data_IF_362449869663
#
_entry.id   IF_362449869663
#
_cell.length_a   1.000
_cell.length_b   1.000
_cell.length_c   1.000
_cell.angle_alpha   90.00
_cell.angle_beta   90.00
_cell.angle_gamma   90.00
#
_symmetry.space_group_name_H-M   'P 1'
#
loop_
_entity.id
_entity.type
_entity.pdbx_description
1 polymer ?
#
# COMPACT_ATOMS: atom_id res chain seq x y z
N UNK A 1 -9.11 14.03 -0.54
CA UNK A 1 -9.05 13.31 -2.05
C UNK A 1 -9.60 11.64 -2.00
N UNK A 2 -9.66 10.75 -3.25
CA UNK A 2 -9.49 9.22 -3.09
C UNK A 2 -9.35 8.92 -4.12
N UNK A 3 -8.03 7.85 -3.81
CA UNK A 3 -7.52 7.36 -5.09
C UNK A 3 -7.73 5.46 -4.97
N UNK A 4 -7.92 4.84 -5.78
CA UNK A 4 -8.22 3.34 -5.41
C UNK A 4 -7.51 2.56 -6.41
N UNK A 5 -6.99 1.43 -5.40
CA UNK A 5 -5.66 0.27 -5.98
C UNK A 5 -7.13 -1.11 -6.25
N UNK A 6 -7.34 -1.16 -7.19
CA UNK A 6 -8.36 -2.70 -7.28
C UNK A 6 -7.69 -3.67 -6.81
N UNK A 7 -6.26 -3.87 -7.10
CA UNK A 7 -5.82 -5.22 -7.29
C UNK A 7 -4.22 -4.98 -6.38
N UNK A 8 -4.48 -5.40 -4.82
CA UNK A 8 -4.01 -5.85 -4.20
C UNK A 8 -3.90 -7.60 -4.04
N UNK A 9 -2.32 -7.95 -3.75
CA UNK A 9 -1.82 -9.37 -3.29
C UNK A 9 -0.72 -9.37 -3.66
N UNK A 10 0.06 -10.12 -2.46
CA UNK A 10 1.38 -10.38 -2.49
C UNK A 10 1.24 -11.89 -1.99
N UNK A 11 2.33 -12.92 -2.17
CA UNK A 11 2.53 -14.06 -1.60
C UNK A 11 3.36 -14.48 -0.88
N UNK A 12 3.71 -15.28 -0.10
CA UNK A 12 4.07 -15.22 1.73
C UNK A 12 5.52 -15.94 1.00
N UNK A 13 5.55 -16.46 0.10
CA UNK A 13 6.76 -17.29 -0.29
C UNK A 13 7.44 -15.89 -1.00
N UNK A 14 8.74 -16.69 -0.54
CA UNK A 14 9.84 -15.89 -1.47
C UNK A 14 11.15 -17.10 -2.06
N UNK A 15 11.86 -16.65 -2.63
CA UNK A 15 13.01 -17.18 -2.81
C UNK A 15 14.36 -16.15 -2.46
N UNK A 16 14.73 -16.42 -1.70
CA UNK A 16 16.08 -16.07 -1.17
C UNK A 16 16.04 -14.50 -0.10
N UNK A 17 16.66 -13.82 -0.30
CA UNK A 17 16.82 -12.75 0.68
C UNK A 17 15.57 -11.31 0.37
N UNK A 18 15.33 -11.39 -0.50
CA UNK A 18 13.98 -10.58 -0.38
C UNK A 18 12.43 -11.03 -0.98
N UNK A 19 12.14 -10.54 -0.08
CA UNK A 19 10.09 -10.60 0.11
C UNK A 19 9.86 -10.48 -0.66
N UNK A 20 8.59 -10.65 -0.95
CA UNK A 20 7.35 -10.48 -2.33
C UNK A 20 6.69 -9.42 -1.13
N UNK A 21 6.69 -8.24 -2.17
CA UNK A 21 5.87 -6.96 -0.96
C UNK A 21 5.20 -5.99 -2.09
N UNK A 22 4.37 -5.31 -1.82
CA UNK A 22 3.59 -4.30 -2.45
C UNK A 22 4.05 -2.80 -1.62
N UNK A 23 4.05 -2.15 -2.20
CA UNK A 23 4.27 -0.42 -1.86
C UNK A 23 3.17 0.69 -2.24
N UNK A 24 2.26 1.29 -1.81
CA UNK A 24 1.51 2.57 -2.04
C UNK A 24 2.70 3.73 -1.96
N UNK A 25 3.52 4.08 -3.17
CA UNK A 25 4.62 5.50 -3.36
C UNK A 25 3.79 6.79 -3.48
N UNK A 26 3.86 7.19 -2.34
CA UNK A 26 3.07 8.76 -2.80
C UNK A 26 4.47 9.82 -2.36
N UNK A 27 4.03 10.89 -3.53
CA UNK A 27 4.63 12.39 -3.21
C UNK A 27 3.99 13.01 -2.92
N UNK A 28 4.28 14.06 -2.04
CA UNK A 28 3.55 14.99 -1.04
C UNK A 28 4.37 16.60 -1.43
N UNK A 29 3.61 16.95 -2.48
CA UNK A 29 4.78 18.32 -3.65
C UNK A 29 4.29 19.75 -2.95
N UNK A 30 3.28 19.25 -1.61
CA UNK A 30 2.77 20.95 -1.19
C UNK A 30 3.60 20.60 0.22
N UNK A 31 3.50 22.10 0.80
CA UNK A 31 3.92 22.95 1.54
C UNK A 31 3.51 22.24 2.98
N UNK A 32 2.56 21.38 3.17
CA UNK A 32 1.76 20.65 5.10
C UNK A 32 1.98 19.07 4.59
N UNK A 33 2.18 18.72 5.50
CA UNK A 33 1.40 17.20 5.50
C UNK A 33 -0.04 17.18 5.30
N UNK A 34 0.75 15.41 4.41
CA UNK A 34 -0.90 15.01 3.83
C UNK A 34 -1.08 13.85 5.05
N UNK A 35 -2.04 13.82 5.20
CA UNK A 35 -2.49 12.75 5.90
C UNK A 35 -3.19 11.36 5.10
N UNK A 36 -2.69 10.22 5.04
CA UNK A 36 -2.94 9.19 4.45
C UNK A 36 -4.35 8.55 5.69
N UNK A 37 -5.33 7.92 4.80
CA UNK A 37 -6.31 6.88 5.67
C UNK A 37 -6.34 5.88 4.39
N UNK A 38 -6.03 4.51 4.67
CA UNK A 38 -5.70 3.27 4.01
C UNK A 38 -7.30 2.30 4.62
N UNK A 39 -8.16 2.12 3.54
CA UNK A 39 -9.03 1.32 3.91
C UNK A 39 -8.69 0.20 2.98
N UNK A 40 -8.90 -1.35 3.40
CA UNK A 40 -8.83 -2.18 2.70
C UNK A 40 -10.40 -3.00 2.65
N UNK A 41 -10.53 -3.57 1.10
CA UNK A 41 -11.52 -4.09 1.14
C UNK A 41 -11.22 -5.60 0.44
N UNK A 42 -12.08 -6.74 0.96
CA UNK A 42 -12.12 -7.97 0.54
C UNK A 42 -13.11 -8.84 -0.07
N UNK A 43 -12.90 -9.71 -0.64
CA UNK A 43 -13.88 -10.75 -1.20
C UNK A 43 -14.54 -11.00 -0.69
N UNK A 44 -14.60 -11.48 0.92
CA UNK A 44 -15.15 -12.24 2.25
C UNK A 44 -15.57 -11.85 3.54
N UNK A 45 -15.49 -10.58 3.48
CA UNK A 45 -15.62 -9.82 4.58
C UNK A 45 -15.27 -8.41 4.85
N UNK A 46 -16.37 -7.96 5.91
CA UNK A 46 -16.24 -6.20 5.59
C UNK A 46 -14.57 -5.71 5.81
N UNK A 47 -15.10 -4.38 5.00
CA UNK A 47 -13.70 -3.50 4.90
C UNK A 47 -13.58 -3.29 6.14
N UNK A 48 -11.44 -2.88 6.30
CA UNK A 48 -10.65 -2.85 7.82
C UNK A 48 -9.98 -1.63 7.27
N UNK A 49 -10.74 -0.68 8.46
CA UNK A 49 -9.77 0.67 7.94
C UNK A 49 -9.02 0.48 9.31
N UNK A 50 -8.69 2.03 9.74
CA UNK A 50 -7.92 2.42 10.44
C UNK A 50 -5.64 2.57 10.13
N UNK A 51 -5.48 1.99 9.02
CA UNK A 51 -4.40 2.06 8.83
C UNK A 51 -3.66 3.48 8.43
N UNK A 52 -2.95 4.47 9.11
CA UNK A 52 -2.89 5.92 8.84
C UNK A 52 -1.27 5.92 8.81
N UNK A 53 -0.83 6.97 7.76
CA UNK A 53 0.23 7.42 7.57
C UNK A 53 0.40 8.90 7.28
N UNK A 54 0.93 9.36 7.98
CA UNK A 54 1.36 10.79 7.27
C UNK A 54 2.80 10.84 6.66
N UNK A 55 2.63 11.82 5.26
CA UNK A 55 3.46 12.28 3.85
C UNK A 55 4.03 13.38 4.89
N UNK A 56 5.11 14.10 4.73
CA UNK A 56 5.43 15.17 5.57
C UNK A 56 5.41 15.59 4.17
N UNK A 57 5.20 17.53 4.62
CA UNK A 57 5.67 18.60 3.34
C UNK A 57 6.80 18.28 2.63
N UNK A 58 6.42 18.36 1.25
CA UNK A 58 7.68 18.15 0.20
C UNK A 58 8.61 16.52 0.26
N UNK A 59 7.88 15.79 0.30
CA UNK A 59 8.43 14.31 0.61
C UNK A 59 8.00 13.31 -0.07
N UNK A 60 8.53 11.95 -0.18
CA UNK A 60 7.85 10.73 -0.79
C UNK A 60 8.03 10.08 0.35
N UNK A 61 6.78 8.85 0.34
CA UNK A 61 6.76 7.97 1.20
C UNK A 61 6.72 6.80 0.35
N UNK A 62 7.56 5.41 0.51
CA UNK A 62 6.60 4.54 -0.18
C UNK A 62 6.04 3.26 1.28
N UNK A 63 5.03 3.33 1.32
CA UNK A 63 4.30 2.65 2.34
C UNK A 63 4.15 1.05 2.21
N UNK A 64 5.00 0.71 2.55
CA UNK A 64 4.94 -1.10 2.68
C UNK A 64 4.22 -1.54 3.46
N UNK A 65 3.30 -2.14 2.44
CA UNK A 65 2.10 -2.89 2.72
C UNK A 65 2.37 -3.65 3.88
N UNK A 66 3.46 -4.65 3.74
CA UNK A 66 3.83 -5.83 4.27
C UNK A 66 4.64 -5.46 6.03
N UNK A 67 4.43 -3.78 6.37
CA UNK A 67 4.91 -3.59 7.32
C UNK A 67 4.04 -2.69 7.85
N UNK A 68 2.99 -2.45 7.06
CA UNK A 68 1.66 -1.51 7.64
C UNK A 68 1.02 -2.33 8.96
N UNK A 69 0.28 -1.54 10.04
CA UNK A 69 -0.31 -1.75 10.72
C UNK A 69 -1.79 -0.60 10.88
N UNK A 70 -2.97 -1.13 11.53
CA UNK A 70 -3.67 -0.36 11.87
C UNK A 70 -3.73 -0.02 12.91
N UNK A 71 -4.23 0.90 13.69
CA UNK A 71 -4.19 1.16 14.69
C UNK A 71 -4.83 0.33 15.89
N UNK A 72 -5.13 -0.73 15.48
CA UNK A 72 -5.71 -1.99 16.65
C UNK A 72 -4.25 -2.96 16.34
N UNK A 73 -2.87 -2.26 15.83
CA UNK A 73 -2.04 -3.35 15.38
C UNK A 73 -2.42 -4.62 14.79
N UNK A 74 -3.12 -4.60 13.76
CA UNK A 74 -4.00 -5.55 12.60
C UNK A 74 -2.94 -5.33 11.69
N UNK A 75 -2.31 -6.44 11.21
CA UNK A 75 -0.88 -5.97 9.60
C UNK A 75 -2.13 -6.14 8.25
N UNK A 76 -1.63 -6.00 7.29
CA UNK A 76 -2.22 -6.00 6.17
C UNK A 76 -1.90 -7.67 5.66
N UNK A 77 -3.29 -8.50 5.64
CA UNK A 77 -2.97 -9.95 5.42
C UNK A 77 -2.03 -10.08 4.14
N UNK A 78 -0.96 -11.11 4.39
CA UNK A 78 -0.58 -12.16 3.03
C UNK A 78 -1.42 -12.94 2.52
N UNK A 79 -0.92 -13.22 1.32
CA UNK A 79 -2.00 -14.15 0.41
C UNK A 79 -3.18 -14.23 0.32
N UNK A 80 -3.75 -12.97 0.68
CA UNK A 80 -5.43 -12.88 0.70
C UNK A 80 -5.56 -11.52 -1.00
N UNK A 81 -6.39 -11.70 -1.50
CA UNK A 81 -6.40 -10.80 -2.47
C UNK A 81 -7.57 -9.50 -2.14
N UNK A 82 -7.09 -8.56 -1.99
CA UNK A 82 -7.97 -7.11 -1.49
C UNK A 82 -7.79 -5.86 -2.41
N UNK A 83 -8.82 -4.60 -2.31
CA UNK A 83 -8.53 -3.76 -3.09
C UNK A 83 -8.28 -2.52 -1.85
N UNK A 84 -7.58 -1.52 -1.99
CA UNK A 84 -7.24 -0.22 -1.30
C UNK A 84 -7.79 1.07 -1.93
N UNK A 85 -8.53 1.88 -1.08
CA UNK A 85 -9.21 2.77 -1.07
C UNK A 85 -8.14 3.61 0.14
N UNK A 86 -7.30 4.94 -0.57
CA UNK A 86 -6.69 5.68 0.30
C UNK A 86 -7.42 7.33 0.02
N UNK A 87 -7.78 7.58 0.96
CA UNK A 87 -8.07 9.05 1.46
C UNK A 87 -7.28 10.02 1.79
N UNK A 88 -6.40 10.84 1.17
CA UNK A 88 -5.65 11.65 1.86
C UNK A 88 -6.12 13.26 2.36
N UNK A 89 -5.97 13.40 2.66
CA UNK A 89 -6.73 15.10 3.21
C UNK A 89 -5.95 16.14 2.52
N UNK A 90 -4.76 16.17 1.76
CA UNK A 90 -4.79 16.90 0.41
C UNK A 90 -4.04 16.13 -0.92
N UNK A 91 -4.19 16.74 -1.71
CA UNK A 91 -3.42 16.56 -3.16
C UNK A 91 -1.78 16.08 -3.52
N UNK A 92 -1.82 14.71 -3.35
CA UNK A 92 -0.35 13.80 -3.88
C UNK A 92 -0.56 13.19 -4.72
N UNK A 93 0.94 12.83 -5.28
CA UNK A 93 0.69 11.65 -6.67
C UNK A 93 1.05 10.60 -5.97
N UNK A 94 0.44 9.42 -6.04
CA UNK A 94 0.09 8.21 -6.04
C UNK A 94 0.99 7.08 -6.70
N UNK A 95 1.40 6.30 -6.74
CA UNK A 95 1.65 4.83 -7.47
C UNK A 95 1.55 3.81 -6.75
N UNK A 96 1.18 3.08 -6.96
CA UNK A 96 1.37 1.44 -6.73
C UNK A 96 2.24 0.39 -7.62
N UNK A 97 2.90 0.10 -6.76
CA UNK A 97 3.50 -0.98 -7.27
C UNK A 97 3.54 -2.22 -6.29
N UNK A 98 3.79 -3.40 -7.31
CA UNK A 98 3.84 -4.95 -6.42
C UNK A 98 5.35 -5.32 -7.09
N UNK A 99 5.91 -6.21 -6.11
CA UNK A 99 7.62 -7.24 -6.73
C UNK A 99 7.17 -8.45 -6.09
N UNK A 100 7.07 -9.54 -7.01
CA UNK A 100 7.02 -10.83 -6.95
C UNK A 100 8.34 -11.72 -6.67
N UNK A 101 8.79 -12.21 -5.70
CA UNK A 101 9.92 -12.96 -5.75
C UNK A 101 9.86 -14.53 -5.09
N UNK A 102 8.70 -15.06 -5.84
CA UNK A 102 8.31 -16.76 -5.79
C UNK A 102 9.37 -17.18 -6.06
N UNK A 103 9.95 -17.02 -7.65
CA UNK A 103 10.55 -17.72 -8.47
C UNK A 103 12.16 -16.75 -8.84
N UNK A 104 13.02 -17.58 -9.51
CA UNK A 104 14.37 -16.99 -9.67
C UNK A 104 14.15 -15.61 -10.02
N UNK A 105 13.43 -15.76 -11.77
CA UNK A 105 12.75 -14.94 -12.35
C UNK A 105 12.42 -13.92 -11.85
N UNK A 106 12.57 -12.53 -11.32
CA UNK A 106 11.75 -11.47 -10.55
C UNK A 106 10.59 -11.01 -11.39
N UNK A 107 9.30 -10.91 -10.39
CA UNK A 107 7.85 -9.87 -11.44
C UNK A 107 8.28 -8.63 -10.39
N UNK A 108 7.38 -7.93 -11.46
CA UNK A 108 7.26 -6.48 -10.82
C UNK A 108 6.07 -6.08 -12.12
N UNK A 109 5.14 -5.46 -11.28
CA UNK A 109 4.24 -4.41 -11.92
C UNK A 109 3.71 -3.34 -11.18
N UNK A 110 3.81 -1.95 -11.94
CA UNK A 110 3.58 -0.57 -11.33
C UNK A 110 2.40 -0.05 -12.44
N UNK A 111 1.21 1.07 -11.47
CA UNK A 111 0.66 2.12 -11.84
C UNK A 111 0.99 3.46 -11.56
N UNK A 112 0.00 4.23 -11.96
CA UNK A 112 -0.14 5.88 -11.83
C UNK A 112 -1.61 5.89 -11.41
N UNK A 113 -2.28 6.36 -10.49
CA UNK A 113 -3.46 6.74 -10.06
C UNK A 113 -3.96 8.30 -9.65
#
# INVERSE_FOLDING_TARGET
>A
MKKVIPDCYWPSSANGAYVSHEAICVLNQGDEPAELDITLYFEDREPVSGYHVTVEARRTKHIRMDKLTNHAGQPVPQDTPYAAVVECSREVALQYSRVDTTQAELGMMTTLL
#
